data_IF_473760846310
#
_entry.id   IF_473760846310
#
_cell.length_a   1.000
_cell.length_b   1.000
_cell.length_c   1.000
_cell.angle_alpha   90.00
_cell.angle_beta   90.00
_cell.angle_gamma   90.00
#
_symmetry.space_group_name_H-M   'P 1'
#
loop_
_entity.id
_entity.type
_entity.pdbx_description
1 polymer ?
#
# COMPACT_ATOMS: atom_id res chain seq x y z
N UNK A 1 1.11 16.36 4.91
CA UNK A 1 1.34 14.94 4.32
C UNK A 1 2.38 15.09 3.97
N UNK A 2 3.06 16.84 3.34
CA UNK A 2 4.73 16.53 3.10
C UNK A 2 5.82 16.13 3.54
N UNK A 3 5.78 16.91 4.78
CA UNK A 3 7.47 16.04 5.45
C UNK A 3 7.88 15.09 5.85
N UNK A 4 6.85 13.77 5.85
CA UNK A 4 7.77 12.85 6.00
C UNK A 4 7.79 11.18 4.98
N UNK A 5 7.83 11.80 3.51
CA UNK A 5 8.29 10.79 2.26
C UNK A 5 9.16 11.07 2.41
N UNK A 6 9.77 11.90 2.34
CA UNK A 6 11.44 11.84 2.74
C UNK A 6 12.06 11.41 3.22
N UNK A 7 11.82 10.53 4.42
CA UNK A 7 12.07 9.84 5.50
C UNK A 7 12.21 8.66 5.19
N UNK A 8 10.35 8.14 4.93
CA UNK A 8 10.24 7.07 4.49
C UNK A 8 11.24 6.41 3.17
N UNK A 9 11.27 7.41 1.78
CA UNK A 9 12.42 6.94 0.59
C UNK A 9 13.64 6.80 1.19
N UNK A 10 14.32 7.42 2.40
CA UNK A 10 15.93 7.78 2.72
C UNK A 10 15.61 6.27 3.33
N UNK A 11 15.00 5.80 4.42
CA UNK A 11 15.37 4.56 4.99
C UNK A 11 14.37 3.37 4.04
N UNK A 12 13.92 3.17 3.01
CA UNK A 12 13.57 2.51 2.27
C UNK A 12 14.85 2.07 1.28
N UNK A 13 15.89 3.37 0.65
CA UNK A 13 17.01 2.96 0.21
C UNK A 13 18.19 2.44 0.95
N UNK A 14 18.04 3.13 2.14
CA UNK A 14 18.75 2.31 2.85
C UNK A 14 18.97 0.55 3.30
N UNK A 15 17.48 0.42 3.59
CA UNK A 15 17.42 -0.70 4.20
C UNK A 15 17.52 -1.83 2.17
N UNK A 16 17.04 -1.16 1.62
CA UNK A 16 17.31 -1.59 0.12
C UNK A 16 18.87 -1.64 -0.39
N UNK A 17 19.15 -0.99 0.17
CA UNK A 17 21.04 -0.98 -0.19
C UNK A 17 21.18 -1.95 0.64
N UNK A 18 21.03 -2.52 2.11
CA UNK A 18 21.85 -3.12 3.07
C UNK A 18 21.06 -4.56 2.30
N UNK A 19 20.27 -5.13 2.11
CA UNK A 19 19.79 -6.53 1.47
C UNK A 19 19.63 -6.20 0.54
N UNK A 20 20.65 -5.73 -0.81
CA UNK A 20 20.58 -5.58 -1.97
C UNK A 20 19.62 -5.78 -2.97
N UNK A 21 18.17 -5.21 -2.16
CA UNK A 21 17.54 -5.59 -3.43
C UNK A 21 16.50 -4.01 -3.60
N UNK A 22 17.65 -3.24 -4.07
CA UNK A 22 17.28 -1.62 -4.19
C UNK A 22 16.20 -1.68 -5.14
N UNK A 23 16.55 -1.80 -5.84
CA UNK A 23 15.53 -1.72 -7.07
C UNK A 23 13.64 -1.78 -6.94
N UNK A 24 13.65 -3.50 -6.53
CA UNK A 24 12.59 -3.76 -6.01
C UNK A 24 11.89 -3.06 -5.06
N UNK A 25 12.26 -2.83 -3.57
CA UNK A 25 12.14 -1.87 -3.03
C UNK A 25 11.69 -0.72 -3.27
N UNK A 26 12.42 0.10 -3.97
CA UNK A 26 12.10 1.41 -4.77
C UNK A 26 10.48 0.98 -5.41
N UNK A 27 10.76 0.13 -6.20
CA UNK A 27 9.35 -0.33 -7.51
C UNK A 27 8.25 -0.34 -5.92
N UNK A 28 8.25 -1.25 -4.86
CA UNK A 28 7.22 -1.65 -4.20
C UNK A 28 7.05 -0.38 -3.29
N UNK A 29 7.96 0.68 -2.52
CA UNK A 29 7.44 1.90 -2.14
C UNK A 29 6.83 2.65 -2.91
N UNK A 30 6.65 3.10 -4.65
CA UNK A 30 6.23 3.55 -5.38
C UNK A 30 4.69 2.94 -5.91
N UNK A 31 4.79 1.62 -5.56
CA UNK A 31 3.17 1.20 -5.59
C UNK A 31 2.26 1.12 -4.58
N UNK A 32 3.40 1.08 -2.98
CA UNK A 32 2.41 1.50 -2.34
C UNK A 32 2.18 3.00 -2.04
N UNK A 33 2.80 4.03 -2.38
CA UNK A 33 2.15 5.41 -2.35
C UNK A 33 1.39 5.70 -3.16
N UNK A 34 1.33 5.44 -4.46
CA UNK A 34 0.23 5.40 -5.32
C UNK A 34 -0.80 4.89 -5.18
N UNK A 35 -0.91 3.09 -4.47
CA UNK A 35 -2.25 2.91 -4.10
C UNK A 35 -2.98 3.60 -2.74
N UNK A 36 -1.69 3.70 -1.76
CA UNK A 36 -2.31 4.33 -0.74
C UNK A 36 -2.91 5.88 -0.85
N UNK A 37 -2.87 6.58 -1.49
CA UNK A 37 -2.91 7.75 -2.59
C UNK A 37 -4.60 7.66 -3.03
N UNK A 38 -4.92 6.38 -4.17
CA UNK A 38 -6.04 6.51 -4.00
C UNK A 38 -7.04 5.68 -3.65
N UNK A 39 -6.48 4.29 -2.78
CA UNK A 39 -7.34 3.71 -1.57
C UNK A 39 -7.39 4.34 -0.55
N UNK A 40 -7.06 5.27 0.06
CA UNK A 40 -7.03 5.68 1.32
C UNK A 40 -6.75 5.24 2.46
N UNK A 41 -6.42 5.11 3.99
CA UNK A 41 -6.21 4.02 5.12
C UNK A 41 -6.03 4.83 6.16
N UNK A 42 -5.49 3.94 7.07
CA UNK A 42 -5.07 4.05 8.16
C UNK A 42 -4.09 5.00 8.37
N UNK A 43 -4.01 6.31 9.04
CA UNK A 43 -2.76 6.76 9.24
C UNK A 43 -1.96 6.99 10.89
N UNK A 44 -1.33 6.02 10.30
CA UNK A 44 -0.46 5.85 11.46
C UNK A 44 0.39 7.14 12.18
N UNK A 45 1.01 7.59 13.48
CA UNK A 45 1.82 8.26 13.73
C UNK A 45 3.19 8.12 12.69
N UNK A 46 3.25 9.91 12.66
CA UNK A 46 4.28 10.30 11.77
C UNK A 46 5.96 9.39 11.46
N UNK A 47 6.28 9.06 12.75
CA UNK A 47 7.32 8.22 12.86
C UNK A 47 7.44 7.16 12.17
N UNK A 48 6.11 6.20 12.98
CA UNK A 48 6.12 5.08 12.66
C UNK A 48 5.78 4.64 11.24
N UNK A 49 5.00 5.45 10.77
CA UNK A 49 4.56 5.33 9.36
C UNK A 49 5.75 5.38 8.28
N UNK A 50 6.85 6.11 8.63
CA UNK A 50 7.86 6.11 7.57
C UNK A 50 8.74 4.71 7.44
N UNK A 51 8.81 4.54 9.05
CA UNK A 51 9.08 2.96 9.52
C UNK A 51 8.69 2.11 8.83
N UNK A 52 7.41 1.82 9.37
CA UNK A 52 6.98 0.68 8.12
C UNK A 52 6.27 0.80 6.93
N UNK A 53 6.99 1.56 6.70
CA UNK A 53 6.15 1.74 4.72
C UNK A 53 8.03 1.28 3.94
N UNK A 54 9.03 1.74 5.03
CA UNK A 54 10.40 1.18 4.38
C UNK A 54 10.73 -0.60 5.02
N UNK A 55 10.13 -0.92 6.03
CA UNK A 55 10.43 -2.24 6.25
C UNK A 55 9.33 -3.10 5.72
N UNK A 56 7.92 -2.82 4.98
CA UNK A 56 7.04 -3.37 4.29
C UNK A 56 7.48 -3.12 2.93
N UNK A 57 8.14 -2.23 2.33
CA UNK A 57 8.71 -2.04 1.11
C UNK A 57 10.27 -2.79 0.37
N UNK A 58 10.89 -3.02 1.81
CA UNK A 58 12.06 -3.67 1.98
C UNK A 58 11.87 -5.50 1.82
N UNK A 59 10.25 -6.12 2.93
CA UNK A 59 10.14 -6.86 3.07
C UNK A 59 9.39 -7.49 1.65
N UNK A 60 8.59 -6.55 1.08
CA UNK A 60 8.32 -7.22 -0.08
C UNK A 60 9.20 -7.10 -1.40
N UNK A 61 10.49 -6.67 -1.25
CA UNK A 61 11.15 -6.85 -2.39
C UNK A 61 12.14 -8.25 -2.34
N UNK A 62 12.10 -8.52 -0.79
CA UNK A 62 12.96 -9.64 -0.76
C UNK A 62 12.54 -10.80 -1.14
N UNK A 63 10.91 -10.70 -0.96
CA UNK A 63 10.07 -12.11 -0.58
C UNK A 63 9.84 -12.49 -2.64
N UNK A 64 10.37 -13.39 -3.03
CA UNK A 64 10.05 -14.20 -4.48
C UNK A 64 8.72 -15.08 -4.08
N UNK A 65 7.89 -14.77 -4.72
CA UNK A 65 6.89 -15.49 -5.12
C UNK A 65 6.29 -16.89 -6.37
N UNK A 66 5.75 -17.68 -5.81
CA UNK A 66 5.20 -18.46 -7.25
C UNK A 66 3.80 -17.90 -7.54
N UNK A 67 4.10 -18.15 -8.96
CA UNK A 67 2.93 -17.55 -9.92
C UNK A 67 1.38 -17.93 -9.17
N UNK A 68 1.34 -19.33 -8.97
CA UNK A 68 -0.09 -19.02 -7.96
C UNK A 68 0.05 -18.10 -6.78
N UNK A 69 0.74 -17.62 -5.76
CA UNK A 69 0.82 -17.13 -4.64
C UNK A 69 0.58 -15.61 -4.62
N UNK A 70 1.48 -15.19 -6.03
CA UNK A 70 1.15 -14.04 -7.20
C UNK A 70 -0.46 -13.75 -7.35
N UNK A 71 -0.98 -14.92 -8.02
CA UNK A 71 -2.54 -14.73 -8.38
C UNK A 71 -3.61 -14.60 -7.07
N UNK A 72 -3.08 -15.56 -6.27
CA UNK A 72 -4.10 -15.48 -4.89
C UNK A 72 -3.95 -14.31 -4.13
N UNK A 73 -2.73 -13.21 -4.22
CA UNK A 73 -2.73 -12.61 -3.42
C UNK A 73 -2.91 -11.42 -3.83
N UNK A 74 -2.82 -10.94 -5.20
CA UNK A 74 -3.16 -9.90 -6.24
C UNK A 74 -4.85 -10.53 -6.11
N UNK A 75 -5.49 -11.66 -6.68
CA UNK A 75 -7.13 -11.71 -5.99
C UNK A 75 -7.61 -11.35 -5.19
N UNK A 76 -7.00 -11.76 -3.41
CA UNK A 76 -7.47 -11.08 -2.22
C UNK A 76 -7.28 -9.43 -2.35
N UNK A 77 -6.12 -9.34 -2.72
CA UNK A 77 -5.96 -7.54 -2.73
C UNK A 77 -7.09 -6.86 -3.33
N UNK A 78 -7.24 -7.36 -4.66
CA UNK A 78 -8.31 -6.96 -5.92
C UNK A 78 -9.44 -6.76 -4.79
N UNK A 79 -10.35 -7.91 -4.77
CA UNK A 79 -11.27 -8.13 -3.47
C UNK A 79 -11.74 -7.26 -2.88
N UNK A 80 -10.21 -7.05 -1.79
CA UNK A 80 -10.70 -6.33 -0.42
C UNK A 80 -10.60 -4.75 -0.58
N UNK A 81 -9.89 -4.22 -2.41
CA UNK A 81 -9.96 -3.11 -2.56
C UNK A 81 -11.29 -2.73 -3.29
N UNK A 82 -11.72 -3.87 -3.98
CA UNK A 82 -13.46 -3.50 -4.11
C UNK A 82 -14.68 -3.57 -3.10
N UNK A 83 -14.00 -4.59 -2.49
CA UNK A 83 -14.92 -4.21 -0.74
C UNK A 83 -15.07 -2.99 -0.28
N UNK A 84 -13.77 -2.30 0.28
CA UNK A 84 -13.90 -1.59 1.40
C UNK A 84 -13.16 -0.61 0.97
N UNK A 85 -12.33 -0.26 -0.47
CA UNK A 85 -11.80 1.41 -0.85
C UNK A 85 -12.97 2.00 -1.55
N UNK A 86 -13.05 3.28 -1.69
CA UNK A 86 -12.24 3.63 -0.68
C UNK A 86 -12.67 4.50 0.69
N UNK A 87 -11.63 4.23 1.42
CA UNK A 87 -12.12 4.73 2.91
C UNK A 87 -11.47 6.27 3.05
N UNK A 88 -12.54 7.29 3.68
CA UNK A 88 -12.77 8.56 3.80
C UNK A 88 -12.79 8.30 5.18
N UNK A 89 -12.16 9.76 5.99
CA UNK A 89 -12.03 10.10 7.09
C UNK A 89 -12.98 11.32 7.03
N UNK A 90 -13.96 11.35 8.02
CA UNK A 90 -14.60 12.49 7.95
C UNK A 90 -13.94 13.89 8.16
N UNK A 91 -14.75 14.84 7.45
CA UNK A 91 -13.64 16.31 6.83
C UNK A 91 -13.33 16.16 5.56
N UNK A 92 -13.37 15.50 4.58
CA UNK A 92 -12.71 16.01 3.75
C UNK A 92 -13.62 16.05 2.55
N UNK A 93 -14.05 16.98 2.12
CA UNK A 93 -15.14 17.57 1.13
C UNK A 93 -15.10 16.70 -0.32
N UNK A 94 -14.35 15.35 -0.35
CA UNK A 94 -14.16 14.85 -1.64
C UNK A 94 -15.29 14.11 -2.12
N UNK A 95 -16.53 13.77 -2.34
CA UNK A 95 -17.78 13.16 -2.83
C UNK A 95 -17.43 13.04 -3.89
N UNK A 96 -17.03 13.40 -4.87
CA UNK A 96 -16.91 13.52 -6.41
C UNK A 96 -15.76 12.29 -7.22
N UNK A 97 -14.28 12.46 -6.11
CA UNK A 97 -13.59 11.81 -5.97
C UNK A 97 -13.63 10.40 -6.16
N UNK A 98 -14.47 9.83 -5.38
CA UNK A 98 -14.57 8.64 -4.52
C UNK A 98 -14.46 7.22 -5.70
N UNK A 99 -15.59 7.37 -6.93
CA UNK A 99 -15.35 6.70 -7.99
C UNK A 99 -13.92 6.38 -8.64
N UNK A 100 -13.64 7.43 -8.90
CA UNK A 100 -12.35 7.57 -10.00
C UNK A 100 -11.27 6.58 -8.79
N UNK A 101 -11.32 7.45 -7.65
CA UNK A 101 -10.38 6.74 -7.29
C UNK A 101 -10.23 5.29 -6.73
N UNK A 102 -11.53 4.40 -6.49
CA UNK A 102 -11.41 3.57 -6.28
C UNK A 102 -11.28 2.66 -7.54
N UNK A 103 -11.14 2.91 -9.02
CA UNK A 103 -11.17 2.42 -10.61
C UNK A 103 -9.78 2.57 -10.91
N UNK A 104 -9.17 3.40 -10.26
CA UNK A 104 -7.94 3.15 -10.19
C UNK A 104 -7.01 2.52 -8.97
N UNK A 105 -7.00 2.38 -7.96
CA UNK A 105 -6.51 1.05 -7.36
C UNK A 105 -6.83 -0.58 -7.54
N UNK A 106 -8.09 -0.35 -8.21
CA UNK A 106 -8.55 -1.76 -9.27
C UNK A 106 -7.64 -2.48 -10.33
N UNK A 107 -7.41 -0.98 -11.27
CA UNK A 107 -7.27 -1.12 -12.41
C UNK A 107 -5.46 -1.52 -12.10
N UNK A 108 -4.86 -0.66 -10.88
CA UNK A 108 -3.29 -0.80 -10.40
C UNK A 108 -3.37 -2.25 -10.32
N UNK A 109 -4.17 -2.75 -9.13
CA UNK A 109 -4.17 -4.51 -8.66
C UNK A 109 -4.58 -5.15 -9.83
N UNK A 110 -5.55 -4.88 -10.81
CA UNK A 110 -5.26 -5.81 -11.56
C UNK A 110 -4.38 -5.97 -12.99
N UNK A 111 -3.34 -5.03 -13.01
CA UNK A 111 -2.60 -4.95 -13.52
C UNK A 111 -1.34 -5.82 -13.56
N UNK A 112 -0.85 -6.51 -12.22
CA UNK A 112 -0.15 -7.19 -11.76
C UNK A 112 -0.48 -8.89 -11.82
N UNK A 113 -2.05 -9.11 -12.86
CA UNK A 113 -2.17 -10.26 -13.34
C UNK A 113 -1.53 -10.28 -14.59
N UNK A 114 -0.92 -9.33 -15.23
CA UNK A 114 0.15 -9.26 -16.53
C UNK A 114 0.87 -9.57 -16.35
N UNK A 115 1.71 -8.62 -15.13
CA UNK A 115 3.10 -8.34 -14.78
C UNK A 115 3.56 -9.29 -14.08
N UNK A 116 2.92 -9.92 -13.60
CA UNK A 116 2.98 -10.97 -12.52
C UNK A 116 4.45 -10.76 -11.50
N UNK A 117 4.16 -9.61 -10.78
CA UNK A 117 5.17 -9.52 -9.81
C UNK A 117 5.25 -9.81 -8.45
N UNK A 118 6.09 -10.74 -7.97
CA UNK A 118 5.69 -11.05 -6.40
C UNK A 118 6.04 -9.73 -5.33
N UNK A 119 6.90 -8.76 -6.31
CA UNK A 119 7.21 -7.56 -5.26
C UNK A 119 5.48 -6.60 -5.54
N UNK A 120 5.30 -6.34 -6.53
CA UNK A 120 3.91 -6.28 -6.31
C UNK A 120 2.63 -6.71 -5.65
N UNK A 121 2.50 -7.98 -5.82
CA UNK A 121 1.56 -9.00 -5.28
C UNK A 121 1.98 -8.52 -3.61
N UNK A 122 2.89 -8.83 -3.25
CA UNK A 122 3.30 -8.40 -1.52
C UNK A 122 2.88 -7.10 -0.91
N UNK A 123 3.03 -6.30 -1.92
CA UNK A 123 2.78 -4.87 -1.48
C UNK A 123 1.26 -4.51 -1.47
N UNK A 124 0.80 -4.85 -2.63
CA UNK A 124 -0.93 -4.91 -2.76
C UNK A 124 -1.62 -5.41 -1.49
N UNK A 125 -0.95 -6.90 -1.09
CA UNK A 125 -1.72 -7.38 -0.21
C UNK A 125 -1.47 -6.55 1.39
N UNK A 126 -0.23 -6.18 1.35
CA UNK A 126 0.15 -5.40 2.35
C UNK A 126 -0.73 -4.08 2.55
N UNK A 127 -0.86 -3.19 1.33
CA UNK A 127 -2.43 -2.01 1.48
C UNK A 127 -3.20 -2.37 1.52
N UNK A 128 -3.42 -3.39 1.11
CA UNK A 128 -5.45 -4.28 1.42
C UNK A 128 -5.44 -4.74 2.63
N UNK A 129 -4.70 -4.70 3.56
CA UNK A 129 -4.76 -4.59 5.07
C UNK A 129 -4.89 -3.52 5.86
N UNK A 130 -4.41 -2.83 5.45
CA UNK A 130 -4.36 -1.18 6.30
C UNK A 130 -5.73 -0.49 6.33
N UNK A 131 -6.69 -1.36 4.87
CA UNK A 131 -7.90 -0.59 4.41
C UNK A 131 -8.81 -1.99 5.07
N UNK A 132 -8.71 -2.76 5.72
CA UNK A 132 -10.19 -3.72 6.26
C UNK A 132 -10.38 -2.67 7.40
N UNK A 133 -12.12 -2.90 8.12
CA UNK A 133 -12.44 -2.20 8.81
C UNK A 133 -11.99 -2.25 10.45
N UNK A 134 -11.49 -3.65 10.46
CA UNK A 134 -10.82 -4.13 11.78
C UNK A 134 -9.82 -2.78 12.37
N UNK A 135 -9.03 -2.30 10.98
CA UNK A 135 -8.10 -0.88 11.85
C UNK A 135 -8.94 0.29 11.75
N UNK A 136 -10.51 0.69 11.21
CA UNK A 136 -10.69 1.47 10.83
C UNK A 136 -11.37 2.20 12.06
N UNK A 137 -11.74 1.28 13.04
CA UNK A 137 -13.00 1.44 14.62
C UNK A 137 -12.21 2.38 15.79
N UNK A 138 -11.26 2.19 15.80
CA UNK A 138 -10.44 3.49 16.67
C UNK A 138 -9.53 4.29 16.44
N UNK A 139 -9.80 5.25 15.53
CA UNK A 139 -8.85 6.23 14.74
C UNK A 139 -9.19 7.08 15.43
N UNK A 140 -10.57 7.74 16.17
CA UNK A 140 -11.58 9.07 16.37
C UNK A 140 -11.92 9.23 18.14
N UNK A 141 -10.80 8.70 18.63
CA UNK A 141 -11.47 8.76 19.95
C UNK A 141 -10.53 8.54 20.89
N UNK A 142 -9.29 9.01 21.29
CA UNK A 142 -8.92 9.36 22.45
C UNK A 142 -9.29 11.05 22.86
N UNK A 143 -9.81 11.10 23.86
CA UNK A 143 -10.19 12.62 24.46
C UNK A 143 -8.76 13.17 24.63
#
# INVERSE_FOLDING_TARGET
MKLNLYSGIALTMLFGLIFNVFIQALIALVALIVLRRFSGGFHLPISLCSLVTAILSTLAAGITLNHLFIHMFTALSLVAMMLFAPISFEGDDADAFHPLAKTISIVLIASNFVFQSSTLAMMFIFQSTFILPIYSTKGGEIE
#
